data_IF_591096212773
#
_entry.id   IF_591096212773
#
_cell.length_a   1.000
_cell.length_b   1.000
_cell.length_c   1.000
_cell.angle_alpha   90.00
_cell.angle_beta   90.00
_cell.angle_gamma   90.00
#
_symmetry.space_group_name_H-M   'P 1'
#
loop_
_entity.id
_entity.type
_entity.pdbx_description
1 polymer ?
#
# COMPACT_ATOMS: atom_id res chain seq x y z
N UNK A 1 27.05 -13.42 61.35
CA UNK A 1 25.53 -12.40 59.83
C UNK A 1 25.95 -13.75 58.99
N UNK A 2 25.18 -14.20 58.84
CA UNK A 2 25.35 -14.82 57.44
C UNK A 2 25.47 -14.75 56.44
N UNK A 3 26.64 -14.92 55.48
CA UNK A 3 26.73 -14.30 54.13
C UNK A 3 26.18 -14.86 52.92
N UNK A 4 25.64 -16.11 53.23
CA UNK A 4 24.97 -17.07 52.69
C UNK A 4 23.10 -16.61 52.20
N UNK A 5 22.68 -15.65 53.33
CA UNK A 5 21.30 -14.78 53.20
C UNK A 5 21.76 -13.86 52.05
N UNK A 6 23.04 -12.67 52.44
CA UNK A 6 23.45 -11.42 51.85
C UNK A 6 23.31 -12.06 50.34
N UNK A 7 24.38 -13.19 49.89
CA UNK A 7 24.40 -14.33 48.53
C UNK A 7 23.04 -14.28 47.97
N UNK A 8 22.34 -14.69 48.92
CA UNK A 8 20.94 -15.56 47.90
C UNK A 8 19.84 -13.79 47.76
N UNK A 9 19.89 -13.14 48.43
CA UNK A 9 18.90 -12.34 47.95
C UNK A 9 19.66 -11.02 47.18
N UNK A 10 21.00 -11.10 46.81
CA UNK A 10 21.68 -10.59 45.78
C UNK A 10 21.28 -11.05 44.70
N UNK A 11 21.18 -12.64 44.44
CA UNK A 11 20.98 -13.43 43.26
C UNK A 11 19.74 -13.17 43.15
N UNK A 12 18.49 -13.42 43.95
CA UNK A 12 17.23 -13.44 43.43
C UNK A 12 16.71 -12.16 43.00
N UNK A 13 17.12 -11.01 43.52
CA UNK A 13 16.83 -9.47 42.60
C UNK A 13 17.58 -9.64 41.46
N UNK A 14 18.85 -10.40 41.27
CA UNK A 14 19.24 -10.10 40.01
C UNK A 14 18.54 -11.04 38.78
N UNK A 15 17.71 -12.11 39.25
CA UNK A 15 17.03 -12.77 38.27
C UNK A 15 16.08 -12.12 38.42
N UNK A 16 15.31 -11.33 38.86
CA UNK A 16 14.03 -10.48 38.66
C UNK A 16 14.01 -9.64 37.67
N UNK A 17 15.13 -9.04 38.25
CA UNK A 17 16.03 -7.64 37.14
C UNK A 17 15.71 -7.85 35.75
N UNK A 18 16.82 -8.98 35.35
CA UNK A 18 16.90 -9.72 34.40
C UNK A 18 15.40 -10.01 33.41
N UNK A 19 14.91 -11.13 34.03
CA UNK A 19 13.35 -11.10 34.26
C UNK A 19 12.20 -9.76 33.27
N UNK A 20 12.06 -8.92 34.29
CA UNK A 20 11.81 -8.02 33.82
C UNK A 20 12.31 -7.14 32.73
N UNK A 21 13.29 -7.12 32.90
CA UNK A 21 14.55 -6.30 31.79
C UNK A 21 13.61 -7.44 30.13
N UNK A 22 14.32 -8.20 29.89
CA UNK A 22 13.72 -9.31 28.79
C UNK A 22 11.97 -9.40 28.64
N UNK A 23 11.38 -9.01 29.90
CA UNK A 23 10.28 -9.06 28.92
C UNK A 23 9.59 -7.30 28.85
N UNK A 24 10.21 -6.60 29.13
CA UNK A 24 9.87 -5.00 28.56
C UNK A 24 10.74 -5.51 26.91
N UNK A 25 11.77 -5.54 26.79
CA UNK A 25 12.33 -5.75 25.61
C UNK A 25 11.52 -6.73 24.89
N UNK A 26 10.84 -7.93 24.95
CA UNK A 26 10.16 -8.79 24.23
C UNK A 26 8.42 -7.97 24.24
N UNK A 27 8.08 -6.82 24.82
CA UNK A 27 7.08 -5.82 24.69
C UNK A 27 7.34 -4.95 24.13
N UNK A 28 8.71 -4.17 24.16
CA UNK A 28 8.80 -3.19 23.50
C UNK A 28 9.08 -3.55 21.61
N UNK A 29 9.37 -4.54 21.49
CA UNK A 29 9.65 -5.25 20.07
C UNK A 29 7.93 -5.49 19.67
N UNK A 30 7.44 -6.26 20.23
CA UNK A 30 5.81 -6.84 19.76
C UNK A 30 5.06 -5.37 19.19
N UNK A 31 5.38 -4.44 20.26
CA UNK A 31 4.54 -2.95 20.49
C UNK A 31 4.99 -1.92 19.32
N UNK A 32 6.27 -2.11 18.81
CA UNK A 32 6.75 -1.51 17.58
C UNK A 32 6.67 -2.40 16.12
N UNK A 33 6.55 -3.62 16.23
CA UNK A 33 6.07 -4.43 15.43
C UNK A 33 4.37 -4.61 14.96
N UNK A 34 4.09 -4.25 16.06
CA UNK A 34 2.16 -4.03 15.69
C UNK A 34 2.40 -2.57 15.22
N UNK A 35 2.36 -1.76 15.68
CA UNK A 35 2.62 0.00 15.05
C UNK A 35 3.29 -0.60 13.51
N UNK A 36 4.77 -0.70 13.17
CA UNK A 36 4.68 -1.06 12.01
C UNK A 36 3.73 -1.35 11.14
N UNK A 37 3.62 -2.73 11.57
CA UNK A 37 2.25 -3.15 10.40
C UNK A 37 0.74 -2.74 10.22
N UNK A 38 0.60 -1.70 11.33
CA UNK A 38 -0.84 -0.85 11.17
C UNK A 38 -0.33 0.48 10.37
N UNK A 39 1.06 1.11 10.34
CA UNK A 39 0.93 2.09 9.55
C UNK A 39 1.27 1.52 8.21
N UNK A 40 2.00 0.23 7.74
CA UNK A 40 1.69 -0.40 6.63
C UNK A 40 0.37 -0.78 5.88
N UNK A 41 -0.66 -0.75 6.66
CA UNK A 41 -1.82 -1.85 6.30
C UNK A 41 -2.54 -0.35 6.16
N UNK A 42 -2.68 0.93 7.01
CA UNK A 42 -3.15 2.15 6.76
C UNK A 42 -2.52 3.06 5.43
N UNK A 43 -1.57 2.77 5.04
CA UNK A 43 -0.77 3.21 3.58
C UNK A 43 -1.23 2.10 2.75
N UNK A 44 -1.16 0.85 2.69
CA UNK A 44 -2.10 0.12 1.81
C UNK A 44 -2.92 0.28 1.09
N UNK A 45 -4.30 0.42 2.24
CA UNK A 45 -5.65 0.61 2.28
C UNK A 45 -5.87 2.11 1.57
N UNK A 46 -5.11 2.96 2.02
CA UNK A 46 -5.21 4.27 1.21
C UNK A 46 -4.60 4.23 0.05
N UNK A 47 -3.78 3.62 -0.40
CA UNK A 47 -3.72 3.55 -1.74
C UNK A 47 -4.18 2.55 -2.73
N UNK A 48 -4.36 1.47 -2.33
CA UNK A 48 -5.68 1.07 -3.37
C UNK A 48 -6.73 1.68 -3.52
N UNK A 49 -7.44 2.45 -2.38
CA UNK A 49 -8.67 3.50 -2.46
C UNK A 49 -8.51 4.53 -3.36
N UNK A 50 -7.06 4.98 -3.32
CA UNK A 50 -7.19 5.94 -4.25
C UNK A 50 -6.93 5.75 -5.78
N UNK A 51 -6.02 4.20 -5.88
CA UNK A 51 -6.61 4.03 -7.28
C UNK A 51 -7.57 3.39 -8.08
N UNK A 52 -8.39 3.03 -7.18
CA UNK A 52 -10.17 2.72 -7.36
C UNK A 52 -10.76 3.58 -7.91
N UNK A 53 -10.89 4.54 -6.84
CA UNK A 53 -11.62 5.96 -7.15
C UNK A 53 -11.13 6.32 -8.53
N UNK A 54 -9.84 6.43 -8.53
CA UNK A 54 -9.45 7.39 -9.88
C UNK A 54 -10.12 6.31 -11.42
N UNK A 55 -9.53 4.61 -11.21
CA UNK A 55 -10.04 3.53 -12.35
C UNK A 55 -11.42 3.88 -12.60
N UNK A 56 -12.29 4.33 -11.16
CA UNK A 56 -13.58 3.98 -11.37
C UNK A 56 -13.91 5.72 -12.09
N UNK A 57 -13.42 6.86 -12.11
CA UNK A 57 -13.58 7.99 -12.60
C UNK A 57 -13.03 7.49 -13.88
N UNK A 58 -12.02 7.11 -14.22
CA UNK A 58 -11.86 6.89 -15.89
C UNK A 58 -12.83 5.90 -16.49
N UNK A 59 -13.00 5.26 -16.17
CA UNK A 59 -14.31 4.21 -16.26
C UNK A 59 -15.34 4.59 -16.61
N UNK A 60 -16.04 5.71 -15.72
CA UNK A 60 -16.98 6.48 -16.19
C UNK A 60 -16.68 7.44 -17.49
N UNK A 61 -15.68 8.29 -17.18
CA UNK A 61 -15.28 8.85 -18.44
C UNK A 61 -15.21 8.03 -19.85
N UNK A 62 -14.65 6.83 -20.19
CA UNK A 62 -14.37 6.07 -21.17
C UNK A 62 -15.62 5.56 -21.67
N UNK A 63 -17.18 5.32 -20.73
CA UNK A 63 -18.30 5.29 -21.43
C UNK A 63 -18.88 6.10 -21.38
N UNK A 64 -18.43 7.58 -21.13
CA UNK A 64 -19.42 8.55 -21.46
C UNK A 64 -19.63 8.68 -23.08
N UNK A 65 -20.62 8.53 -24.09
CA UNK A 65 -21.04 9.16 -25.31
C UNK A 65 -21.34 10.32 -25.66
N UNK A 66 -21.27 11.13 -24.43
CA UNK A 66 -21.73 12.53 -24.91
C UNK A 66 -20.99 13.59 -24.42
N UNK A 67 -19.92 13.19 -23.45
CA UNK A 67 -18.21 13.94 -23.19
C UNK A 67 -17.77 13.85 -24.40
N UNK A 68 -17.50 15.10 -25.59
CA UNK A 68 -16.25 15.19 -26.43
C UNK A 68 -14.84 14.81 -25.92
N UNK A 69 -14.24 13.83 -27.08
CA UNK A 69 -12.74 13.61 -27.06
C UNK A 69 -11.82 14.07 -26.19
N UNK A 70 -11.62 15.07 -26.58
CA UNK A 70 -10.88 16.04 -25.68
C UNK A 70 -11.01 16.26 -24.30
N UNK A 71 -12.21 16.90 -24.21
CA UNK A 71 -12.81 16.78 -22.84
C UNK A 71 -12.77 15.71 -21.84
N UNK A 72 -13.14 14.54 -22.27
CA UNK A 72 -12.75 13.44 -21.73
C UNK A 72 -11.04 12.89 -21.37
N UNK A 73 -9.77 13.42 -22.48
CA UNK A 73 -8.63 13.59 -22.01
C UNK A 73 -8.24 14.16 -20.60
N UNK A 74 -8.70 15.31 -20.82
CA UNK A 74 -8.87 16.40 -19.78
C UNK A 74 -9.57 16.07 -18.47
N UNK A 75 -10.40 15.48 -18.32
CA UNK A 75 -11.34 14.98 -17.41
C UNK A 75 -9.82 13.85 -16.85
N UNK A 76 -9.74 12.62 -17.72
CA UNK A 76 -9.11 11.69 -17.11
C UNK A 76 -7.86 12.32 -16.51
N UNK A 77 -6.98 13.29 -17.07
CA UNK A 77 -5.55 14.13 -16.79
C UNK A 77 -6.16 14.85 -15.19
N UNK A 78 -7.54 15.29 -15.04
CA UNK A 78 -7.98 15.99 -13.66
C UNK A 78 -7.77 15.08 -12.82
N UNK A 79 -8.71 13.51 -12.43
CA UNK A 79 -9.20 12.86 -12.38
C UNK A 79 -7.32 12.00 -11.59
N UNK A 80 -6.82 11.53 -12.54
CA UNK A 80 -5.33 11.15 -12.17
C UNK A 80 -5.09 12.25 -10.91
N UNK A 81 -4.79 13.97 -11.33
CA UNK A 81 -4.08 14.19 -10.52
C UNK A 81 -4.57 14.46 -9.09
N UNK A 82 -6.12 14.16 -9.09
CA UNK A 82 -6.83 14.74 -7.56
C UNK A 82 -7.03 13.58 -7.01
N UNK A 83 -6.70 12.44 -7.39
CA UNK A 83 -6.81 10.88 -6.91
C UNK A 83 -6.03 10.82 -5.81
N UNK A 84 -4.94 11.31 -5.78
CA UNK A 84 -4.22 11.08 -4.25
C UNK A 84 -3.00 9.92 -4.74
N UNK A 85 -2.85 9.18 -6.04
CA UNK A 85 -2.33 8.05 -5.98
C UNK A 85 -0.56 8.28 -5.87
N UNK A 86 -0.33 9.27 -6.54
CA UNK A 86 1.23 9.93 -6.96
C UNK A 86 1.77 10.42 -5.53
N UNK A 87 0.92 10.93 -4.59
CA UNK A 87 1.97 11.43 -3.32
C UNK A 87 1.93 10.01 -2.17
N UNK A 88 0.94 8.98 -2.03
CA UNK A 88 1.30 7.56 -1.79
C UNK A 88 1.77 6.83 -2.00
N UNK A 89 2.25 6.55 -3.67
CA UNK A 89 3.20 6.29 -4.26
C UNK A 89 4.60 6.34 -3.46
N UNK A 90 4.70 7.97 -3.47
CA UNK A 90 6.28 8.07 -2.59
C UNK A 90 6.67 7.68 -1.20
N UNK A 91 5.45 7.31 -0.43
CA UNK A 91 5.35 6.67 0.92
C UNK A 91 5.65 5.59 0.64
N UNK A 92 4.90 4.73 0.07
CA UNK A 92 5.10 3.55 -0.55
C UNK A 92 6.85 2.75 -0.83
N UNK A 93 7.59 4.09 -1.50
CA UNK A 93 8.63 3.29 -1.32
C UNK A 93 9.70 3.43 -0.74
N UNK A 94 9.14 4.23 0.72
CA UNK A 94 9.81 4.44 1.68
C UNK A 94 9.17 3.56 2.72
N UNK A 95 8.20 3.00 3.05
CA UNK A 95 7.51 2.55 3.90
C UNK A 95 7.42 0.71 3.41
N UNK A 96 6.92 0.47 2.50
CA UNK A 96 6.69 -1.19 1.71
C UNK A 96 8.10 -1.62 1.50
N UNK A 97 7.99 -3.28 1.40
CA UNK A 97 9.21 -3.65 1.01
C UNK A 97 9.21 -3.93 -0.62
N UNK A 98 10.46 -3.83 -0.80
CA UNK A 98 10.81 -3.69 -2.50
C UNK A 98 9.71 -4.43 -3.46
N UNK A 99 9.08 -5.89 -3.26
CA UNK A 99 8.04 -6.57 -3.89
C UNK A 99 7.01 -5.72 -4.16
N UNK A 100 6.73 -5.16 -3.07
CA UNK A 100 5.34 -4.40 -3.34
C UNK A 100 5.30 -2.78 -3.70
N UNK A 101 6.37 -2.16 -3.26
CA UNK A 101 7.00 -0.92 -3.95
C UNK A 101 6.86 -1.11 -5.28
N UNK A 102 7.77 -2.17 -6.09
CA UNK A 102 7.59 -2.41 -7.25
C UNK A 102 6.54 -2.87 -8.13
N UNK A 103 5.43 -3.05 -7.24
CA UNK A 103 4.20 -3.26 -7.77
C UNK A 103 3.35 -1.80 -7.80
N UNK A 104 3.99 -1.36 -6.72
CA UNK A 104 3.11 0.07 -6.77
C UNK A 104 3.20 1.38 -7.70
N UNK A 105 4.18 1.24 -8.05
CA UNK A 105 4.69 2.02 -9.23
C UNK A 105 4.03 1.11 -10.48
N UNK A 106 4.13 0.03 -10.81
CA UNK A 106 3.76 -0.47 -12.15
C UNK A 106 2.09 -0.51 -12.08
N UNK A 107 1.72 -0.45 -11.33
CA UNK A 107 0.24 -0.18 -10.80
C UNK A 107 -0.26 1.26 -11.66
N UNK A 108 0.45 2.15 -11.01
CA UNK A 108 0.82 2.77 -10.82
C UNK A 108 0.54 3.70 -12.30
N UNK A 109 1.73 3.22 -13.29
CA UNK A 109 1.86 3.75 -14.37
C UNK A 109 0.60 3.39 -15.29
N UNK A 110 0.31 1.84 -15.19
CA UNK A 110 -0.85 1.42 -16.25
C UNK A 110 -2.21 2.34 -15.73
N UNK A 111 -2.45 2.84 -14.71
CA UNK A 111 -3.67 3.79 -14.47
C UNK A 111 -3.17 4.73 -15.03
N UNK A 112 -1.37 5.45 -15.33
CA UNK A 112 -1.62 6.91 -15.97
C UNK A 112 -1.51 6.65 -17.51
N UNK A 113 -1.13 5.12 -18.18
CA UNK A 113 -1.36 4.25 -19.49
C UNK A 113 -3.30 4.53 -19.77
N UNK A 114 -4.27 4.47 -18.97
CA UNK A 114 -5.80 4.53 -19.54
C UNK A 114 -5.94 6.10 -19.29
N UNK A 115 -5.17 7.12 -18.79
CA UNK A 115 -5.54 8.30 -18.78
C UNK A 115 -5.27 8.98 -20.38
N UNK A 116 -3.62 8.45 -20.47
CA UNK A 116 -3.51 8.20 -22.00
C UNK A 116 -4.21 7.71 -23.01
N UNK A 117 -4.97 6.51 -22.51
CA UNK A 117 -5.59 6.14 -23.55
C UNK A 117 -6.91 7.00 -23.79
N UNK A 118 -7.50 7.71 -22.84
CA UNK A 118 -8.15 8.50 -23.14
C UNK A 118 -8.13 9.62 -23.33
N UNK A 119 -6.70 10.41 -23.13
CA UNK A 119 -6.42 12.10 -23.91
C UNK A 119 -5.88 11.67 -25.99
N UNK A 120 -5.61 10.19 -26.20
CA UNK A 120 -5.73 9.93 -27.17
C UNK A 120 -7.25 9.76 -27.80
N UNK A 121 -8.23 9.65 -27.02
CA UNK A 121 -9.59 9.61 -27.68
C UNK A 121 -10.33 7.95 -27.75
N UNK A 122 -9.84 6.90 -27.45
CA UNK A 122 -10.31 5.67 -27.05
C UNK A 122 -11.35 5.63 -25.75
N UNK A 123 -12.10 5.03 -26.17
CA UNK A 123 -13.79 4.55 -25.24
C UNK A 123 -13.55 2.88 -25.03
N UNK A 124 -14.47 2.90 -24.15
CA UNK A 124 -14.44 1.78 -23.35
C UNK A 124 -14.23 0.62 -24.40
N UNK A 125 -14.65 0.71 -25.79
CA UNK A 125 -15.00 -0.76 -26.60
C UNK A 125 -13.63 -0.84 -27.38
N UNK A 126 -12.66 -0.01 -27.30
CA UNK A 126 -11.29 0.11 -28.10
C UNK A 126 -10.60 -1.00 -27.86
N UNK A 127 -9.75 -1.93 -28.28
CA UNK A 127 -9.50 -3.01 -28.00
C UNK A 127 -7.84 -2.59 -26.66
N UNK A 128 -7.42 -1.52 -27.30
CA UNK A 128 -6.37 -0.91 -27.13
C UNK A 128 -7.16 -0.50 -25.12
N UNK A 129 -7.82 0.46 -24.93
CA UNK A 129 -8.55 0.52 -23.87
C UNK A 129 -8.50 -0.93 -22.87
N UNK A 130 -9.63 -1.87 -23.47
CA UNK A 130 -9.52 -2.98 -22.50
C UNK A 130 -8.64 -3.73 -22.28
N UNK A 131 -7.30 -3.75 -23.00
CA UNK A 131 -6.44 -4.47 -22.81
C UNK A 131 -5.47 -3.63 -21.83
N UNK A 132 -5.37 -2.35 -22.04
CA UNK A 132 -4.64 -1.92 -20.87
C UNK A 132 -5.57 -1.43 -19.07
N UNK A 133 -6.74 -1.93 -19.65
CA UNK A 133 -7.61 -1.92 -17.89
C UNK A 133 -7.47 -3.01 -17.76
N UNK A 134 -7.57 -4.47 -18.28
CA UNK A 134 -7.45 -5.77 -18.29
C UNK A 134 -5.98 -6.20 -17.19
N UNK A 135 -4.68 -5.60 -18.03
CA UNK A 135 -3.55 -5.22 -17.06
C UNK A 135 -3.29 -4.24 -16.03
N UNK A 136 -4.06 -3.17 -16.07
CA UNK A 136 -4.35 -2.56 -14.50
C UNK A 136 -4.85 -3.17 -13.60
N UNK A 137 -6.30 -4.75 -13.71
CA UNK A 137 -6.73 -5.15 -12.92
C UNK A 137 -6.04 -6.13 -12.43
N UNK A 138 -4.61 -6.96 -13.42
CA UNK A 138 -3.81 -7.83 -12.93
C UNK A 138 -2.96 -7.67 -12.30
N UNK A 139 -2.03 -6.73 -12.33
CA UNK A 139 -1.20 -6.06 -11.80
C UNK A 139 -1.83 -5.51 -10.35
N UNK A 140 -3.34 -4.87 -10.29
CA UNK A 140 -3.86 -4.59 -8.77
C UNK A 140 -3.82 -6.13 -8.08
N UNK A 141 -4.02 -6.70 -8.42
CA UNK A 141 -4.21 -8.13 -8.07
C UNK A 141 -3.01 -8.84 -7.52
N UNK A 142 -2.27 -8.73 -8.10
CA UNK A 142 -0.56 -8.88 -7.86
C UNK A 142 -0.04 -8.19 -6.92
N UNK A 143 -0.53 -7.18 -6.67
CA UNK A 143 -0.01 -6.04 -5.79
C UNK A 143 -0.88 -6.29 -4.05
N UNK A 144 -2.25 -6.90 -4.39
CA UNK A 144 -2.90 -6.95 -3.24
C UNK A 144 -2.50 -8.24 -2.73
N UNK A 145 -2.15 -9.24 -3.51
CA UNK A 145 -1.15 -10.59 -3.00
C UNK A 145 -0.30 -9.99 -2.58
N UNK A 146 0.93 -9.25 -3.00
CA UNK A 146 1.89 -8.77 -2.07
C UNK A 146 1.84 -7.95 -1.13
N UNK A 147 0.92 -7.62 -0.58
CA UNK A 147 0.86 -6.32 0.67
C UNK A 147 0.27 -7.35 1.50
N UNK A 148 -1.14 -8.14 1.06
CA UNK A 148 -1.49 -9.40 1.91
C UNK A 148 -0.28 -10.18 2.72
N UNK A 149 1.19 -10.44 1.76
CA UNK A 149 1.85 -11.42 2.06
C UNK A 149 3.08 -10.68 3.05
N UNK A 150 3.53 -9.24 2.74
CA UNK A 150 3.87 -8.16 3.99
C UNK A 150 3.47 -8.51 5.18
N UNK A 151 1.96 -7.89 4.98
CA UNK A 151 1.37 -8.24 6.30
C UNK A 151 1.66 -9.06 7.03
N UNK A 152 1.71 -10.26 6.44
CA UNK A 152 1.26 -11.84 7.45
C UNK A 152 0.06 -12.29 7.02
N UNK A 153 -0.75 -11.84 6.34
CA UNK A 153 -2.05 -12.44 5.90
C UNK A 153 -2.42 -13.11 4.84
N UNK A 154 -1.39 -13.23 3.51
CA UNK A 154 -1.03 -13.94 2.64
C UNK A 154 -0.72 -15.53 2.85
N UNK A 155 -1.57 -16.99 2.46
CA UNK A 155 -0.96 -18.09 2.46
C UNK A 155 0.75 -18.39 1.92
#
# INVERSE_FOLDING_TARGET
>A
MDWGTLIGTALGASVGISATMLAERSRWKRETSARERAEKRQLYGEYLAALSRTRNELRALARSHTTPADERGREAGRAFRSGGAYELRHQMVLIAPEPVSALSVRTLHTLRDLVDRLEAGDVHTDGTWVHTHEAFIALLDELRVAMRNDLGVGE
#
